data_IF_128335059642
#
_entry.id   IF_128335059642
#
_cell.length_a   1.000
_cell.length_b   1.000
_cell.length_c   1.000
_cell.angle_alpha   90.00
_cell.angle_beta   90.00
_cell.angle_gamma   90.00
#
_symmetry.space_group_name_H-M   'P 1'
#
loop_
_entity.id
_entity.type
_entity.pdbx_description
1 polymer ?
#
# COMPACT_ATOMS: atom_id res chain seq x y z
N UNK A 1 -14.38 -1.63 2.26
CA UNK A 1 -13.70 -0.60 1.54
C UNK A 1 -13.15 0.61 2.34
N UNK A 2 -13.19 0.40 3.80
CA UNK A 2 -12.41 1.72 4.78
C UNK A 2 -11.38 1.39 5.28
N UNK A 3 -10.99 -0.42 5.78
CA UNK A 3 -9.79 -0.78 6.60
C UNK A 3 -8.53 -0.69 5.50
N UNK A 4 -8.62 -1.24 4.14
CA UNK A 4 -7.73 -1.04 3.12
C UNK A 4 -7.07 0.60 2.53
N UNK A 5 -7.51 1.94 3.18
CA UNK A 5 -7.89 2.91 2.97
C UNK A 5 -6.30 3.67 3.82
N UNK A 6 -6.31 2.79 4.87
CA UNK A 6 -5.42 3.23 6.34
C UNK A 6 -4.48 2.31 5.94
N UNK A 7 -4.40 1.01 5.56
CA UNK A 7 -2.85 0.64 5.26
C UNK A 7 -1.99 0.85 4.10
N UNK A 8 -2.15 1.17 3.60
CA UNK A 8 -1.37 2.56 2.52
C UNK A 8 -0.15 3.41 3.54
N UNK A 9 -0.89 4.46 3.81
CA UNK A 9 -0.34 5.25 4.92
C UNK A 9 0.28 4.58 5.81
N UNK A 10 -0.01 3.60 6.76
CA UNK A 10 0.53 2.83 7.89
C UNK A 10 1.79 2.40 7.12
N UNK A 11 1.75 1.62 6.22
CA UNK A 11 2.58 0.64 5.52
C UNK A 11 3.72 1.77 4.72
N UNK A 12 3.60 2.68 4.17
CA UNK A 12 4.70 3.65 3.58
C UNK A 12 5.15 4.31 4.83
N UNK A 13 4.81 4.76 6.15
CA UNK A 13 4.77 5.13 7.77
C UNK A 13 6.25 4.33 8.08
N UNK A 14 5.93 2.89 7.88
CA UNK A 14 6.97 1.46 8.38
C UNK A 14 7.89 1.64 7.77
N UNK A 15 7.63 1.66 6.17
CA UNK A 15 8.94 1.73 5.09
C UNK A 15 9.56 2.99 5.26
N UNK A 16 9.08 4.03 5.13
CA UNK A 16 10.14 5.37 5.25
C UNK A 16 10.55 5.66 6.96
N UNK A 17 10.20 4.60 8.10
CA UNK A 17 10.74 4.73 9.21
C UNK A 17 12.07 3.87 9.15
N UNK A 18 11.54 2.61 8.56
CA UNK A 18 12.87 1.86 8.28
C UNK A 18 14.02 1.77 7.17
N UNK A 19 13.67 2.76 6.54
CA UNK A 19 14.74 2.66 5.39
C UNK A 19 15.53 4.65 5.45
N UNK A 20 17.09 4.60 4.67
CA UNK A 20 17.65 6.04 5.17
C UNK A 20 17.34 6.39 3.95
N UNK A 21 17.69 7.74 3.91
CA UNK A 21 17.47 8.37 2.64
C UNK A 21 18.02 7.83 1.06
N UNK A 22 19.24 6.96 1.13
CA UNK A 22 19.63 6.51 0.17
C UNK A 22 19.17 5.52 -0.42
N UNK A 23 18.00 4.32 0.83
CA UNK A 23 18.02 3.56 0.57
C UNK A 23 16.17 3.37 0.11
N UNK A 24 15.40 4.66 0.71
CA UNK A 24 14.06 4.84 0.51
C UNK A 24 13.45 4.72 -1.04
N UNK A 25 14.10 5.32 -1.75
CA UNK A 25 13.59 4.95 -3.18
C UNK A 25 13.35 3.60 -3.32
N UNK A 26 14.55 2.86 -3.33
CA UNK A 26 14.50 1.32 -3.62
C UNK A 26 13.69 0.57 -2.96
N UNK A 27 13.31 0.97 -1.24
CA UNK A 27 12.70 0.43 -0.56
C UNK A 27 10.84 0.41 -1.05
N UNK A 28 10.71 1.64 -1.58
CA UNK A 28 9.78 2.06 -1.84
C UNK A 28 9.01 1.14 -3.18
N UNK A 29 10.29 1.24 -4.06
CA UNK A 29 10.30 0.66 -5.29
C UNK A 29 9.82 -0.59 -5.38
N UNK A 30 10.92 -1.81 -4.31
CA UNK A 30 10.31 -3.00 -4.34
C UNK A 30 8.91 -3.16 -3.53
N UNK A 31 8.19 -2.20 -2.70
CA UNK A 31 6.48 -2.40 -2.39
C UNK A 31 6.00 -2.33 -2.54
N UNK A 32 6.25 -0.92 -3.83
CA UNK A 32 4.89 -0.70 -3.97
C UNK A 32 4.82 -1.10 -6.18
N UNK A 33 6.03 -1.09 -6.35
CA UNK A 33 6.04 -1.57 -7.86
C UNK A 33 6.59 -2.96 -7.92
N UNK A 34 7.76 -3.95 -7.41
CA UNK A 34 8.44 -4.86 -7.79
C UNK A 34 6.61 -6.17 -7.22
N UNK A 35 6.86 -5.78 -6.00
CA UNK A 35 5.98 -6.85 -5.22
C UNK A 35 4.48 -6.97 -5.95
N UNK A 36 3.88 -6.11 -6.02
CA UNK A 36 2.61 -5.47 -6.81
C UNK A 36 2.29 -6.38 -8.40
N UNK A 37 3.46 -6.24 -9.26
CA UNK A 37 3.69 -6.37 -10.05
C UNK A 37 4.00 -8.14 -10.11
N UNK A 38 4.98 -8.86 -9.46
CA UNK A 38 5.42 -9.99 -9.51
C UNK A 38 3.93 -10.83 -8.61
N UNK A 39 3.40 -10.35 -7.81
CA UNK A 39 1.65 -10.53 -7.50
C UNK A 39 0.91 -10.80 -8.64
N UNK A 40 0.67 -9.78 -9.89
CA UNK A 40 -0.44 -9.56 -10.61
C UNK A 40 0.15 -10.85 -11.97
N UNK A 41 1.23 -10.75 -12.26
CA UNK A 41 1.69 -11.89 -13.01
C UNK A 41 1.77 -13.30 -12.31
N UNK A 42 2.01 -13.19 -11.42
CA UNK A 42 1.87 -14.96 -10.69
C UNK A 42 0.24 -15.70 -10.30
N UNK A 43 -0.57 -14.49 -9.85
CA UNK A 43 -2.24 -14.13 -9.22
C UNK A 43 -2.83 -15.16 -10.19
N UNK A 44 -2.82 -14.67 -11.20
CA UNK A 44 -3.96 -15.44 -12.64
C UNK A 44 -3.69 -16.92 -12.46
N UNK A 45 -2.04 -17.13 -12.82
CA UNK A 45 -1.77 -18.57 -13.14
C UNK A 45 -2.06 -19.32 -12.19
N UNK A 46 -1.71 -19.10 -10.68
CA UNK A 46 -1.95 -19.93 -9.36
C UNK A 46 -3.47 -20.03 -9.23
N UNK A 47 -4.08 -19.27 -9.46
CA UNK A 47 -5.85 -18.90 -9.29
C UNK A 47 -6.29 -19.89 -10.25
N UNK A 48 -6.26 -19.64 -11.51
CA UNK A 48 -7.05 -21.20 -12.77
C UNK A 48 -6.42 -22.23 -12.24
N UNK A 49 -5.22 -22.48 -11.87
CA UNK A 49 -4.94 -23.62 -11.51
C UNK A 49 -5.67 -24.20 -10.47
N UNK A 50 -5.85 -23.29 -9.68
CA UNK A 50 -6.35 -23.72 -8.11
C UNK A 50 -7.59 -23.93 -8.62
N UNK A 51 -8.34 -23.00 -9.45
CA UNK A 51 -10.08 -23.08 -10.25
C UNK A 51 -10.18 -24.84 -10.59
N UNK A 52 -9.60 -25.08 -11.21
CA UNK A 52 -9.22 -25.98 -12.22
C UNK A 52 -9.36 -27.54 -11.67
N UNK A 53 -8.45 -27.39 -10.83
CA UNK A 53 -8.11 -29.01 -10.12
C UNK A 53 -8.94 -28.99 -8.63
N UNK A 54 -9.68 -27.90 -7.75
CA UNK A 54 -10.57 -28.08 -6.89
C UNK A 54 -11.92 -27.82 -6.94
N UNK A 55 -11.93 -26.75 -7.09
CA UNK A 55 -12.95 -25.63 -7.52
C UNK A 55 -13.12 -24.47 -7.33
N UNK A 56 -13.83 -23.43 -7.45
CA UNK A 56 -13.96 -22.19 -7.24
C UNK A 56 -14.21 -21.31 -6.25
N UNK A 57 -14.39 -22.58 -5.14
CA UNK A 57 -14.03 -22.07 -3.53
C UNK A 57 -12.87 -22.42 -3.04
N UNK A 58 -12.00 -22.72 -3.58
CA UNK A 58 -10.67 -23.28 -2.88
C UNK A 58 -10.10 -21.50 -3.23
N UNK A 59 -10.27 -20.96 -3.86
CA UNK A 59 -9.43 -19.82 -4.61
C UNK A 59 -9.84 -18.73 -3.01
N UNK A 60 -11.00 -18.54 -3.06
CA UNK A 60 -11.22 -17.81 -1.63
C UNK A 60 -10.79 -18.17 -0.38
N UNK A 61 -10.72 -19.45 -0.06
CA UNK A 61 -9.95 -20.11 1.07
C UNK A 61 -8.63 -19.81 0.90
N UNK A 62 -7.98 -19.80 -0.15
CA UNK A 62 -6.44 -19.62 -0.19
C UNK A 62 -5.82 -18.38 -0.33
N UNK A 63 -6.98 -17.29 -0.72
CA UNK A 63 -6.56 -15.83 -0.21
C UNK A 63 -7.10 -15.79 0.97
N UNK A 64 -8.20 -16.13 1.96
CA UNK A 64 -8.25 -15.91 3.48
C UNK A 64 -7.21 -16.20 4.16
N UNK A 65 -6.67 -17.67 3.77
CA UNK A 65 -5.05 -18.27 4.34
C UNK A 65 -4.15 -16.91 4.21
N UNK A 66 -3.93 -16.68 3.17
CA UNK A 66 -2.99 -15.70 2.56
C UNK A 66 -3.55 -14.62 3.36
N UNK A 67 -4.79 -13.67 3.60
CA UNK A 67 -4.58 -12.56 4.48
C UNK A 67 -3.77 -12.73 5.64
N UNK A 68 -4.29 -13.79 6.01
CA UNK A 68 -4.11 -14.54 7.85
C UNK A 68 -2.85 -14.46 7.88
N UNK A 69 -2.24 -15.33 6.97
CA UNK A 69 -0.76 -15.01 7.28
C UNK A 69 0.24 -13.62 6.98
N UNK A 70 -0.21 -13.02 6.08
CA UNK A 70 0.17 -11.35 5.65
C UNK A 70 -0.11 -10.76 6.99
N UNK A 71 -1.43 -10.50 7.73
CA UNK A 71 -1.37 -10.19 9.50
C UNK A 71 -0.94 -10.53 10.30
N UNK A 72 -0.33 -11.80 10.11
CA UNK A 72 0.41 -12.39 11.00
C UNK A 72 1.76 -11.87 11.02
N UNK A 73 2.81 -12.15 9.86
CA UNK A 73 3.39 -11.44 9.44
C UNK A 73 3.72 -9.76 10.34
N UNK A 74 2.87 -9.20 9.52
CA UNK A 74 2.80 -7.70 9.95
C UNK A 74 2.28 -7.53 11.71
N UNK A 75 1.67 -8.07 12.24
CA UNK A 75 1.62 -8.37 13.80
C UNK A 75 3.24 -8.75 14.19
N UNK A 76 4.27 -9.51 13.39
CA UNK A 76 5.33 -9.50 14.15
C UNK A 76 6.51 -8.52 13.60
N UNK A 77 6.21 -7.13 12.45
CA UNK A 77 7.05 -6.65 12.60
C UNK A 77 6.79 -5.54 14.16
N UNK A 78 7.90 -4.77 14.34
CA UNK A 78 8.09 -3.93 15.03
C UNK A 78 8.23 -2.63 14.78
N UNK A 79 7.12 -1.85 14.78
CA UNK A 79 7.20 -0.32 14.54
C UNK A 79 8.82 0.00 15.32
N UNK A 80 9.25 0.71 14.13
CA UNK A 80 10.53 1.34 14.87
C UNK A 80 10.25 2.93 15.25
N UNK A 81 10.35 2.84 16.65
CA UNK A 81 9.54 4.27 17.01
C UNK A 81 10.83 5.24 16.81
N UNK A 82 10.41 5.86 15.53
CA UNK A 82 10.79 7.27 15.45
C UNK A 82 10.40 8.58 16.53
N UNK A 83 10.96 8.73 17.85
CA UNK A 83 10.87 9.45 18.46
C UNK A 83 10.18 11.20 18.23
N UNK A 84 10.74 11.73 16.90
CA UNK A 84 10.08 12.52 16.22
C UNK A 84 8.77 13.03 15.65
N UNK A 85 7.90 11.43 15.54
CA UNK A 85 6.62 11.97 14.84
C UNK A 85 5.54 11.80 16.30
N UNK A 86 6.08 11.58 17.23
CA UNK A 86 4.63 11.88 18.29
C UNK A 86 4.49 13.47 18.90
N UNK A 87 5.27 14.57 18.24
CA UNK A 87 5.31 15.96 18.56
C UNK A 87 4.71 17.07 17.24
N UNK A 88 4.39 16.29 16.01
CA UNK A 88 3.89 16.82 14.89
C UNK A 88 2.83 16.06 14.69
N UNK A 89 1.96 17.25 15.48
CA UNK A 89 0.17 16.98 14.89
C UNK A 89 0.21 17.56 13.15
N UNK A 90 0.49 17.11 12.23
CA UNK A 90 0.62 17.04 10.99
C UNK A 90 -0.56 17.71 10.78
N UNK A 91 -0.97 18.85 10.19
CA UNK A 91 -2.09 19.25 10.33
C UNK A 91 -1.99 19.34 8.72
N UNK A 92 -3.16 18.50 8.01
CA UNK A 92 -3.51 18.94 6.70
C UNK A 92 -3.18 20.30 5.86
N UNK A 93 -3.65 20.90 6.62
CA UNK A 93 -3.98 22.62 6.00
C UNK A 93 -2.56 22.84 5.93
N UNK A 94 -1.14 22.53 7.10
CA UNK A 94 -0.11 22.43 6.53
C UNK A 94 0.59 22.36 5.27
N UNK A 95 0.08 21.04 5.10
CA UNK A 95 0.75 19.79 4.00
C UNK A 95 0.17 20.47 2.63
N UNK A 96 -1.36 21.17 2.54
CA UNK A 96 -2.02 21.78 1.38
C UNK A 96 -1.23 23.30 1.19
N UNK A 97 -0.83 23.50 2.18
CA UNK A 97 0.01 25.24 2.12
C UNK A 97 1.73 25.20 1.30
N UNK A 98 1.72 23.43 1.25
CA UNK A 98 3.15 23.67 0.44
C UNK A 98 3.05 23.62 -1.33
N UNK A 99 3.02 24.57 -1.70
CA UNK A 99 2.90 24.64 -2.72
C UNK A 99 2.65 23.82 -4.06
N UNK A 100 3.92 22.53 -3.86
CA UNK A 100 3.77 21.66 -4.58
C UNK A 100 2.92 20.18 -4.67
N UNK A 101 2.57 20.09 -3.21
CA UNK A 101 2.03 19.25 -2.47
C UNK A 101 0.23 20.03 -2.92
N UNK A 102 0.20 20.53 -2.94
CA UNK A 102 -1.32 21.06 -3.58
C UNK A 102 -1.38 21.27 -4.85
N UNK A 103 -0.45 21.41 -5.63
CA UNK A 103 -0.19 21.31 -7.23
C UNK A 103 -0.52 20.17 -7.90
N UNK A 104 0.13 19.29 -7.05
CA UNK A 104 -0.26 17.50 -7.54
C UNK A 104 -1.82 17.05 -7.06
N UNK A 105 -1.89 17.48 -5.82
CA UNK A 105 -3.32 17.35 -5.26
C UNK A 105 -4.01 17.90 -6.32
N UNK A 106 -4.40 18.65 -6.27
CA UNK A 106 -5.54 19.46 -7.63
C UNK A 106 -5.22 18.88 -8.88
N UNK A 107 -4.05 18.42 -9.65
CA UNK A 107 -3.97 17.73 -10.32
C UNK A 107 -4.30 16.43 -10.83
N UNK A 108 -3.97 15.54 -9.69
CA UNK A 108 -5.04 14.38 -9.59
C UNK A 108 -6.15 14.48 -9.18
N UNK A 109 -7.05 15.36 -8.88
CA UNK A 109 -8.34 15.80 -8.61
C UNK A 109 -9.03 15.85 -9.81
N UNK A 110 -8.27 16.93 -10.40
CA UNK A 110 -8.78 17.40 -12.02
C UNK A 110 -8.74 15.99 -12.70
N UNK A 111 -7.34 15.29 -12.98
CA UNK A 111 -7.30 14.04 -13.66
C UNK A 111 -8.88 13.02 -13.20
N UNK A 112 -8.96 12.66 -12.02
CA UNK A 112 -9.78 11.83 -11.74
C UNK A 112 -11.65 12.33 -12.18
N UNK A 113 -11.84 14.22 -11.95
CA UNK A 113 -12.97 14.45 -12.98
C UNK A 113 -13.04 13.87 -13.98
N UNK A 114 -12.09 14.59 -14.92
CA UNK A 114 -12.17 14.08 -16.31
C UNK A 114 -12.32 12.68 -16.69
N UNK A 115 -11.74 11.72 -16.32
CA UNK A 115 -11.55 10.30 -16.20
C UNK A 115 -13.16 9.78 -16.01
N UNK A 116 -13.87 10.46 -14.94
CA UNK A 116 -14.88 9.72 -14.49
C UNK A 116 -16.53 11.03 -14.76
N UNK A 117 -16.23 12.01 -15.73
CA UNK A 117 -17.36 12.71 -16.42
C UNK A 117 -17.13 12.89 -17.89
N UNK A 118 -16.55 11.68 -18.72
CA UNK A 118 -15.60 12.03 -19.92
C UNK A 118 -16.18 10.02 -20.07
#
# INVERSE_FOLDING_TARGET
MAAGNIAFPAISKVVADSSDDRTRTRAFTLIYTVGPSVATLLSPSLGGVLADTVSLRSIFFAGAVGQLVAVLFFSRLRPVESSDAAQSGGSYRAALAYRPVALLTGFFLLMLLVLTTG
#
